data_IF_879789250945
#
_entry.id   IF_879789250945
#
_cell.length_a   1.000
_cell.length_b   1.000
_cell.length_c   1.000
_cell.angle_alpha   90.00
_cell.angle_beta   90.00
_cell.angle_gamma   90.00
#
_symmetry.space_group_name_H-M   'P 1'
#
loop_
_entity.id
_entity.type
_entity.pdbx_description
1 polymer ?
#
# COMPACT_ATOMS: atom_id res chain seq x y z
N UNK A 1 12.00 1.04 -18.54
CA UNK A 1 11.79 1.48 -19.91
C UNK A 1 11.54 2.71 -20.21
N UNK A 2 11.69 3.74 -20.61
CA UNK A 2 11.64 4.98 -20.33
C UNK A 2 10.39 5.80 -19.75
N UNK A 3 10.97 6.54 -18.04
CA UNK A 3 9.95 6.83 -16.99
C UNK A 3 9.91 5.93 -15.88
N UNK A 4 10.36 4.32 -16.27
CA UNK A 4 10.45 3.71 -15.35
C UNK A 4 10.91 4.09 -13.92
N UNK A 5 10.29 3.79 -12.59
CA UNK A 5 10.69 3.98 -11.33
C UNK A 5 11.44 3.12 -10.69
N UNK A 6 13.01 2.52 -10.56
CA UNK A 6 13.13 1.34 -9.70
C UNK A 6 13.01 1.79 -8.00
N UNK A 7 13.00 0.84 -7.43
CA UNK A 7 12.90 0.78 -6.01
C UNK A 7 13.37 -0.30 -5.35
N UNK A 8 14.25 -0.44 -4.83
CA UNK A 8 15.26 -1.40 -4.25
C UNK A 8 14.59 -1.67 -2.47
N UNK A 9 13.44 -3.18 -2.83
CA UNK A 9 12.92 -3.13 -1.02
C UNK A 9 14.16 -4.41 -0.77
N UNK A 10 15.00 -3.46 0.48
CA UNK A 10 16.03 -4.93 1.03
C UNK A 10 15.34 -5.07 2.46
N UNK A 11 14.73 -6.16 2.78
CA UNK A 11 14.46 -6.60 4.18
C UNK A 11 16.14 -7.25 4.42
N UNK A 12 15.96 -8.14 6.04
CA UNK A 12 16.77 -8.79 5.80
C UNK A 12 16.72 -10.23 5.71
N UNK A 13 15.96 -10.56 5.02
CA UNK A 13 14.96 -11.96 4.12
C UNK A 13 15.01 -11.83 3.00
N UNK A 14 14.92 -10.83 2.25
CA UNK A 14 14.16 -11.03 0.69
C UNK A 14 15.17 -9.49 0.38
N UNK A 15 14.97 -9.45 -1.05
CA UNK A 15 15.54 -8.16 -1.77
C UNK A 15 14.39 -8.17 -3.15
N UNK A 16 13.66 -7.55 -3.02
CA UNK A 16 12.53 -7.23 -4.02
C UNK A 16 12.97 -6.06 -4.77
N UNK A 17 12.59 -6.14 -6.07
CA UNK A 17 12.81 -4.72 -6.98
C UNK A 17 11.10 -4.61 -7.61
N UNK A 18 10.93 -3.38 -7.27
CA UNK A 18 9.50 -2.93 -7.21
C UNK A 18 9.95 -1.67 -8.53
N UNK A 19 9.36 -1.72 -9.47
CA UNK A 19 8.99 -1.20 -10.91
C UNK A 19 7.94 -0.17 -11.44
N UNK A 20 7.81 0.95 -11.16
CA UNK A 20 6.33 1.67 -10.96
C UNK A 20 7.10 1.98 -12.66
N UNK A 21 5.53 1.57 -13.14
CA UNK A 21 5.58 2.70 -14.52
C UNK A 21 4.63 3.39 -15.02
N UNK A 22 4.61 4.10 -16.16
CA UNK A 22 3.56 5.23 -16.37
C UNK A 22 3.09 5.61 -15.70
N UNK A 23 4.03 6.57 -14.89
CA UNK A 23 3.65 7.46 -13.92
C UNK A 23 4.74 9.14 -14.31
N UNK A 24 3.95 10.47 -14.54
CA UNK A 24 5.04 11.33 -14.93
C UNK A 24 4.80 12.61 -13.86
N UNK A 25 5.90 13.55 -13.97
CA UNK A 25 5.63 14.44 -12.59
C UNK A 25 4.26 15.46 -12.93
N UNK A 26 3.73 15.78 -12.09
CA UNK A 26 2.76 16.49 -11.65
C UNK A 26 0.89 15.70 -12.10
N UNK A 27 1.31 14.11 -12.20
CA UNK A 27 0.03 13.61 -12.27
C UNK A 27 -0.56 13.21 -10.53
N UNK A 28 -1.93 12.98 -10.96
CA UNK A 28 -2.58 12.86 -9.32
C UNK A 28 -3.20 11.04 -9.41
N UNK A 29 -3.17 10.56 -8.90
CA UNK A 29 -3.41 9.41 -9.13
C UNK A 29 -3.98 8.43 -8.03
N UNK A 30 -4.90 7.29 -8.14
CA UNK A 30 -5.47 7.07 -7.13
C UNK A 30 -4.19 5.36 -6.92
N UNK A 31 -3.97 5.08 -5.81
CA UNK A 31 -2.65 4.10 -4.98
C UNK A 31 -3.90 2.87 -4.71
N UNK A 32 -4.12 1.51 -5.81
CA UNK A 32 -4.78 0.63 -5.60
C UNK A 32 -3.51 -0.68 -5.01
N UNK A 33 -4.01 -1.37 -4.03
CA UNK A 33 -3.53 -2.87 -3.52
C UNK A 33 -4.25 -3.85 -3.30
N UNK A 34 -3.91 -5.11 -3.24
CA UNK A 34 -4.80 -6.00 -2.98
C UNK A 34 -4.40 -6.31 -1.23
N UNK A 35 -3.33 -6.64 -0.79
CA UNK A 35 -2.97 -6.78 0.34
C UNK A 35 -2.00 -6.16 1.56
N UNK A 36 -2.57 -5.38 2.44
CA UNK A 36 -1.17 -4.90 3.30
C UNK A 36 -1.37 -5.58 4.48
N UNK A 37 -0.16 -5.95 5.11
CA UNK A 37 0.43 -6.21 6.14
C UNK A 37 1.06 -5.97 6.72
N UNK A 38 2.17 -5.22 6.66
CA UNK A 38 3.36 -4.56 7.45
C UNK A 38 3.16 -2.83 6.82
N UNK A 39 2.75 -3.07 5.70
CA UNK A 39 2.56 -1.28 5.58
C UNK A 39 3.78 -0.77 4.38
N UNK A 40 5.12 -1.81 4.42
CA UNK A 40 6.09 -1.89 4.01
C UNK A 40 6.37 -1.25 2.80
N UNK A 41 5.72 -2.02 1.82
CA UNK A 41 5.85 -1.58 0.24
C UNK A 41 5.21 -0.55 -0.18
N UNK A 42 3.94 0.07 0.59
CA UNK A 42 3.50 0.88 0.59
C UNK A 42 3.49 2.14 0.80
N UNK A 43 4.61 2.18 2.07
CA UNK A 43 5.40 3.78 2.70
C UNK A 43 7.02 3.49 1.31
N UNK A 44 7.58 3.02 0.97
CA UNK A 44 8.24 2.63 0.03
C UNK A 44 7.77 3.42 -1.42
N UNK A 45 6.46 3.16 -2.10
CA UNK A 45 5.57 3.33 -3.05
C UNK A 45 5.30 4.98 -2.71
N UNK A 46 4.79 5.48 -1.52
CA UNK A 46 3.93 6.79 -1.52
C UNK A 46 5.59 7.67 -1.75
N UNK A 47 6.74 7.20 -0.88
CA UNK A 47 7.87 7.95 -0.86
C UNK A 47 8.38 8.39 -2.39
N UNK A 48 8.11 7.43 -3.15
CA UNK A 48 8.96 7.56 -4.22
C UNK A 48 8.04 8.33 -4.98
N UNK A 49 6.92 8.06 -5.30
CA UNK A 49 5.99 9.13 -5.84
C UNK A 49 6.31 10.62 -5.82
N UNK A 50 6.19 10.65 -4.46
CA UNK A 50 5.96 12.11 -4.02
C UNK A 50 7.37 12.54 -4.21
N UNK A 51 8.49 11.90 -4.05
CA UNK A 51 9.49 12.54 -4.67
C UNK A 51 9.82 12.90 -5.90
N UNK A 52 8.72 12.30 -6.69
CA UNK A 52 8.80 12.57 -8.19
C UNK A 52 8.07 13.49 -8.36
N UNK A 53 7.47 13.92 -7.94
CA UNK A 53 6.48 15.25 -8.19
C UNK A 53 4.81 14.43 -8.09
N UNK A 54 4.62 13.37 -7.80
CA UNK A 54 3.34 12.60 -8.30
C UNK A 54 2.42 12.65 -7.05
N UNK A 55 1.10 13.40 -7.56
CA UNK A 55 0.18 13.29 -6.09
C UNK A 55 -0.72 12.21 -6.03
N UNK A 56 -0.43 11.98 -4.66
CA UNK A 56 -1.64 10.51 -4.01
C UNK A 56 -2.32 11.00 -3.90
N UNK A 57 -3.70 10.60 -4.26
CA UNK A 57 -5.07 11.19 -4.41
C UNK A 57 -5.46 10.43 -3.02
N UNK A 58 -5.86 9.49 -2.93
CA UNK A 58 -6.16 8.36 -2.06
C UNK A 58 -5.04 6.78 -1.93
N UNK A 59 -5.23 6.31 -1.48
CA UNK A 59 -4.87 4.61 -0.83
C UNK A 59 -5.46 4.21 -0.94
N UNK A 60 -6.26 3.18 -1.85
CA UNK A 60 -7.22 1.73 -1.33
C UNK A 60 -6.43 0.70 -1.43
N UNK A 61 -6.92 -0.30 -0.40
CA UNK A 61 -6.50 -1.64 -0.10
C UNK A 61 -7.62 -2.25 0.12
N UNK A 62 -7.46 -4.07 -0.32
CA UNK A 62 -8.55 -4.50 -0.44
C UNK A 62 -8.90 -4.87 1.02
N UNK A 63 -7.85 -5.40 1.30
CA UNK A 63 -7.86 -6.53 2.53
C UNK A 63 -6.58 -5.79 3.54
N UNK A 64 -7.34 -4.96 4.82
CA UNK A 64 -5.93 -4.79 5.45
C UNK A 64 -6.02 -7.05 6.54
N UNK A 65 -4.36 -6.42 6.99
CA UNK A 65 -4.54 -7.39 7.71
C UNK A 65 -3.13 -6.98 9.05
N UNK A 66 -3.61 -7.44 9.92
CA UNK A 66 -2.25 -6.96 11.11
C UNK A 66 -2.42 -5.13 10.90
N UNK A 67 -0.98 -4.67 11.39
CA UNK A 67 -1.01 -3.08 12.08
C UNK A 67 -0.62 -2.43 10.76
N UNK A 68 -0.61 -2.19 9.57
CA UNK A 68 0.34 -1.96 8.55
C UNK A 68 -0.04 -0.69 8.37
N UNK A 69 -1.80 -0.56 8.20
CA UNK A 69 -2.69 0.48 8.45
C UNK A 69 -2.44 1.41 9.70
N UNK A 70 -2.26 1.26 10.09
CA UNK A 70 -1.60 1.64 11.95
C UNK A 70 -0.69 2.39 11.61
N UNK A 71 0.29 1.44 11.42
CA UNK A 71 1.71 1.72 11.26
C UNK A 71 1.93 3.00 10.07
N UNK A 72 1.34 2.72 8.98
CA UNK A 72 1.64 3.70 8.25
C UNK A 72 0.47 5.40 8.25
N UNK A 73 -0.24 5.23 9.40
CA UNK A 73 -1.41 6.06 9.73
C UNK A 73 -0.23 7.47 10.43
N UNK A 74 0.41 6.04 11.36
CA UNK A 74 1.57 7.13 12.37
C UNK A 74 2.24 7.82 11.89
N UNK A 75 3.03 7.60 10.40
CA UNK A 75 3.77 8.21 9.49
C UNK A 75 3.27 9.33 8.14
N UNK A 76 1.78 9.45 8.88
CA UNK A 76 0.97 10.31 7.54
C UNK A 76 0.80 10.03 6.47
N UNK A 77 0.28 8.61 6.77
CA UNK A 77 0.30 7.59 5.30
C UNK A 77 -1.23 7.41 5.76
N UNK A 78 -2.30 7.83 5.17
CA UNK A 78 -3.98 7.04 5.55
C UNK A 78 -3.92 5.98 4.32
N UNK A 79 -4.40 5.19 4.33
CA UNK A 79 -5.01 4.04 3.85
C UNK A 79 -6.27 3.25 4.08
N UNK A 80 -7.08 3.48 3.22
CA UNK A 80 -8.42 2.91 3.21
C UNK A 80 -8.46 1.21 2.86
N UNK A 81 -9.30 0.33 3.93
CA UNK A 81 -9.38 -0.74 3.31
C UNK A 81 -10.97 -1.03 3.66
N UNK A 82 -11.06 -2.11 2.59
CA UNK A 82 -12.72 -2.81 2.35
C UNK A 82 -12.87 -3.79 3.67
N UNK A 83 -11.63 -4.32 3.62
CA UNK A 83 -11.95 -5.78 4.38
C UNK A 83 -11.45 -6.03 5.13
N UNK A 84 -11.44 -5.85 6.92
CA UNK A 84 -10.09 -6.04 7.86
C UNK A 84 -10.28 -7.50 8.21
N UNK A 85 -9.38 -8.39 7.87
CA UNK A 85 -8.97 -9.44 8.68
C UNK A 85 -7.93 -9.90 9.63
N UNK A 86 -7.93 -10.78 10.25
CA UNK A 86 -7.33 -11.61 11.52
C UNK A 86 -7.08 -12.95 10.83
N UNK A 87 -5.51 -13.52 11.33
CA UNK A 87 -5.09 -15.19 10.75
C UNK A 87 -4.67 -15.32 11.82
N UNK A 88 -5.08 -16.74 11.88
CA UNK A 88 -4.76 -17.62 12.75
C UNK A 88 -4.26 -18.83 13.04
N UNK A 89 -4.00 -19.78 13.60
CA UNK A 89 -4.11 -21.19 13.71
C UNK A 89 -5.64 -22.06 13.01
N UNK A 90 -6.34 -21.25 13.69
CA UNK A 90 -7.74 -21.91 13.71
C UNK A 90 -8.27 -21.25 11.75
N UNK A 91 -7.75 -20.53 11.44
CA UNK A 91 -8.10 -19.98 9.74
C UNK A 91 -8.07 -18.61 9.59
N UNK A 92 -9.58 -17.75 8.74
CA UNK A 92 -8.79 -16.19 8.71
C UNK A 92 -10.44 -15.45 9.13
N UNK A 93 -10.38 -14.80 9.90
CA UNK A 93 -11.52 -14.23 10.25
C UNK A 93 -11.77 -12.79 9.65
N UNK A 94 -13.19 -12.46 9.44
CA UNK A 94 -13.46 -10.66 9.30
C UNK A 94 -13.42 -10.03 10.64
N UNK A 95 -12.97 -9.08 10.51
CA UNK A 95 -12.70 -8.00 11.89
C UNK A 95 -13.80 -6.60 11.50
N UNK A 96 -13.57 -6.94 10.19
CA UNK A 96 -14.22 -5.19 9.75
C UNK A 96 -14.82 -5.42 8.08
N UNK A 97 -16.47 -5.08 7.64
CA UNK A 97 -16.31 -4.55 6.38
C UNK A 97 -16.90 -3.77 5.87
N UNK A 98 -15.91 -2.68 5.76
CA UNK A 98 -16.83 -1.70 5.02
C UNK A 98 -17.47 -1.57 3.34
N UNK A 99 -17.24 -2.87 3.00
CA UNK A 99 -17.74 -3.24 1.52
C UNK A 99 -19.06 -3.56 1.48
N UNK A 100 -19.65 -3.89 2.48
CA UNK A 100 -21.89 -4.12 2.36
C UNK A 100 -22.34 -2.95 2.29
N UNK A 101 -22.74 -2.52 1.16
CA UNK A 101 -23.41 -1.52 1.03
C UNK A 101 -24.57 -1.89 1.41
N UNK A 102 -25.55 -1.75 2.41
CA UNK A 102 -27.01 -1.57 2.73
C UNK A 102 -27.93 -1.24 1.36
#
# INVERSE_FOLDING_TARGET
MPGEIRISQSTGYSKGELYINGVEKGERILLVDDVISTGGTLRFLVKALEEKGVTISDIVVIIGRGDGVQQLAGQGIRVKTLVDIAVNEDGVSILEDTGETN
#
